data_IF_715708693046
#
_entry.id   IF_715708693046
#
_cell.length_a   1.000
_cell.length_b   1.000
_cell.length_c   1.000
_cell.angle_alpha   90.00
_cell.angle_beta   90.00
_cell.angle_gamma   90.00
#
_symmetry.space_group_name_H-M   'P 1'
#
loop_
_entity.id
_entity.type
_entity.pdbx_description
1 polymer ?
#
# COMPACT_ATOMS: atom_id res chain seq x y z
N UNK A 1 -8.43 -8.05 3.74
CA UNK A 1 -9.48 -7.84 2.82
C UNK A 1 -10.88 -8.18 2.83
N UNK A 2 -11.43 -7.32 2.06
CA UNK A 2 -13.10 -7.49 2.33
C UNK A 2 -13.75 -7.60 0.97
N UNK A 3 -14.67 -8.31 1.05
CA UNK A 3 -14.86 -8.87 -0.38
C UNK A 3 -16.72 -7.93 -0.66
N UNK A 4 -17.15 -7.84 -1.37
CA UNK A 4 -18.42 -7.43 -2.00
C UNK A 4 -18.55 -8.12 -3.47
N UNK A 5 -20.29 -8.39 -3.80
CA UNK A 5 -20.34 -9.00 -5.58
C UNK A 5 -20.36 -7.44 -6.10
N UNK A 6 -20.66 -7.23 -7.29
CA UNK A 6 -20.74 -6.63 -8.03
C UNK A 6 -21.64 -5.80 -8.18
N UNK A 7 -23.05 -5.93 -7.78
CA UNK A 7 -24.33 -5.74 -7.73
C UNK A 7 -24.20 -4.57 -6.37
N UNK A 8 -23.89 -5.16 -5.05
CA UNK A 8 -24.01 -5.03 -4.27
C UNK A 8 -22.83 -3.40 -4.04
N UNK A 9 -21.46 -3.61 -4.93
CA UNK A 9 -20.94 -2.77 -5.27
C UNK A 9 -21.28 -1.34 -5.59
N UNK A 10 -22.03 -1.64 -7.04
CA UNK A 10 -22.63 -0.99 -7.34
C UNK A 10 -23.38 0.44 -6.49
N UNK A 11 -24.40 -0.64 -5.87
CA UNK A 11 -25.55 0.38 -5.10
C UNK A 11 -24.31 1.05 -3.85
N UNK A 12 -23.53 0.11 -3.46
CA UNK A 12 -22.89 0.95 -2.63
C UNK A 12 -21.47 1.49 -2.52
N UNK A 13 -21.26 2.01 -3.95
CA UNK A 13 -20.07 2.29 -4.42
C UNK A 13 -19.18 3.50 -3.44
N UNK A 14 -20.08 4.42 -3.35
CA UNK A 14 -18.81 5.19 -2.78
C UNK A 14 -18.84 4.83 -1.17
N UNK A 15 -19.47 4.61 -0.48
CA UNK A 15 -19.09 4.01 1.28
C UNK A 15 -17.84 2.81 0.83
N UNK A 16 -18.51 1.95 -0.28
CA UNK A 16 -17.31 1.06 0.07
C UNK A 16 -15.94 1.77 -0.72
N UNK A 17 -15.71 2.43 -1.64
CA UNK A 17 -14.58 3.10 -1.64
C UNK A 17 -13.87 3.60 -0.64
N UNK A 18 -14.68 4.38 0.23
CA UNK A 18 -14.12 5.05 1.10
C UNK A 18 -13.56 4.29 2.51
N UNK A 19 -14.39 3.68 2.70
CA UNK A 19 -14.27 2.53 3.43
C UNK A 19 -12.60 1.36 3.47
N UNK A 20 -12.36 1.07 1.90
CA UNK A 20 -11.01 0.56 1.22
C UNK A 20 -9.99 1.93 1.68
N UNK A 21 -10.33 2.96 1.54
CA UNK A 21 -9.06 4.13 1.48
C UNK A 21 -8.87 4.61 2.79
N UNK A 22 -9.84 4.84 3.67
CA UNK A 22 -9.91 5.13 4.69
C UNK A 22 -8.96 3.75 6.00
N UNK A 23 -9.10 3.02 5.42
CA UNK A 23 -8.53 1.80 6.07
C UNK A 23 -7.66 0.87 5.85
N UNK A 24 -7.18 1.30 4.45
CA UNK A 24 -6.30 0.93 4.27
C UNK A 24 -6.00 -0.48 3.14
N UNK A 25 -7.14 -1.07 2.85
CA UNK A 25 -7.75 -2.50 2.91
C UNK A 25 -8.37 -2.65 1.32
N UNK A 26 -7.76 -3.85 0.92
CA UNK A 26 -8.17 -4.49 -0.72
C UNK A 26 -9.24 -4.66 -0.47
N UNK A 27 -10.30 -3.84 -1.45
CA UNK A 27 -11.69 -4.56 -1.61
C UNK A 27 -11.50 -5.24 -2.83
N UNK A 28 -12.34 -6.63 -3.21
CA UNK A 28 -12.56 -7.25 -3.92
C UNK A 28 -14.51 -7.61 -4.42
N UNK A 29 -13.96 -7.28 -5.55
CA UNK A 29 -15.23 -7.20 -6.04
C UNK A 29 -15.71 -8.76 -7.08
N UNK A 30 -16.39 -9.52 -6.70
CA UNK A 30 -16.80 -10.77 -7.36
C UNK A 30 -18.30 -10.24 -8.37
N UNK A 31 -17.78 -10.70 -9.18
CA UNK A 31 -18.48 -10.58 -10.68
C UNK A 31 -19.36 -11.80 -10.87
N UNK A 32 -20.53 -11.45 -11.33
CA UNK A 32 -21.67 -12.76 -11.96
C UNK A 32 -20.89 -13.89 -12.83
N UNK A 33 -20.42 -12.87 -13.89
CA UNK A 33 -19.94 -13.52 -15.13
C UNK A 33 -18.14 -12.34 -15.54
N UNK A 34 -17.66 -13.28 -15.64
CA UNK A 34 -16.13 -13.40 -16.15
C UNK A 34 -15.31 -12.75 -14.41
N UNK A 35 -14.06 -12.55 -14.74
CA UNK A 35 -13.40 -12.12 -13.75
C UNK A 35 -13.81 -11.16 -12.57
N UNK A 36 -13.00 -11.23 -11.47
CA UNK A 36 -13.58 -10.26 -10.05
C UNK A 36 -12.30 -9.43 -10.76
N UNK A 37 -12.67 -7.87 -10.12
CA UNK A 37 -11.58 -6.67 -9.58
C UNK A 37 -11.60 -6.58 -8.53
N UNK A 38 -10.50 -5.75 -8.38
CA UNK A 38 -9.87 -5.30 -7.07
C UNK A 38 -10.16 -3.61 -6.88
N UNK A 39 -10.72 -3.09 -5.66
CA UNK A 39 -10.09 -1.89 -5.62
C UNK A 39 -9.36 -1.70 -4.39
N UNK A 40 -8.18 -0.87 -4.59
CA UNK A 40 -7.11 -0.18 -3.48
C UNK A 40 -7.64 1.47 -3.25
N UNK A 41 -6.44 2.41 -2.44
CA UNK A 41 -6.71 3.49 -2.60
C UNK A 41 -5.43 3.59 -3.05
N UNK A 42 -5.00 4.63 -3.91
CA UNK A 42 -3.94 4.94 -4.91
C UNK A 42 -2.52 5.23 -3.91
N UNK A 43 -2.84 5.75 -3.13
CA UNK A 43 -1.42 5.69 -2.09
C UNK A 43 -0.78 4.34 -1.75
N UNK A 44 -2.08 3.43 -1.43
CA UNK A 44 -1.68 1.99 -1.34
C UNK A 44 -1.17 1.11 -2.88
N UNK A 45 -1.76 1.23 -3.59
CA UNK A 45 -1.23 1.22 -4.72
C UNK A 45 0.54 1.47 -5.15
N UNK A 46 0.54 3.39 -4.94
CA UNK A 46 2.26 3.62 -5.10
C UNK A 46 2.95 2.59 -4.27
N UNK A 47 2.61 2.76 -2.87
CA UNK A 47 3.32 2.06 -1.86
C UNK A 47 3.86 -0.04 -2.12
N UNK A 48 2.43 -0.18 -3.25
CA UNK A 48 2.77 -1.72 -3.82
C UNK A 48 3.76 -1.39 -4.82
N UNK A 49 3.64 -0.39 -5.56
CA UNK A 49 4.53 -0.35 -6.91
C UNK A 49 5.82 -0.15 -6.28
N UNK A 50 6.41 0.81 -5.17
CA UNK A 50 7.59 0.86 -4.70
C UNK A 50 7.96 -0.21 -4.53
N UNK A 51 7.81 -0.89 -3.55
CA UNK A 51 7.86 -1.98 -2.63
C UNK A 51 8.61 -3.04 -3.72
N UNK A 52 7.93 -3.55 -5.15
CA UNK A 52 8.29 -4.10 -6.04
C UNK A 52 9.54 -3.55 -6.60
N UNK A 53 9.29 -2.26 -6.85
CA UNK A 53 10.79 -0.96 -7.19
C UNK A 53 11.84 -1.88 -6.77
N UNK A 54 11.31 -1.65 -4.95
CA UNK A 54 13.13 -1.77 -4.13
C UNK A 54 13.35 -3.45 -3.63
N UNK A 55 12.48 -3.94 -4.40
CA UNK A 55 12.90 -5.35 -4.52
C UNK A 55 13.40 -6.28 -5.71
N UNK A 56 13.41 -5.55 -6.84
CA UNK A 56 14.32 -5.29 -8.05
C UNK A 56 15.47 -5.36 -8.01
N UNK A 57 16.07 -4.81 -6.81
CA UNK A 57 17.96 -4.49 -6.50
C UNK A 57 18.01 -5.61 -5.37
N UNK A 58 19.00 -6.49 -5.81
CA UNK A 58 19.35 -7.42 -4.79
C UNK A 58 20.29 -6.80 -3.96
N UNK A 59 19.82 -6.90 -2.28
CA UNK A 59 20.21 -6.83 -1.25
C UNK A 59 19.34 -5.07 -0.82
N UNK A 60 19.09 -4.55 -1.91
CA UNK A 60 18.87 -2.98 -1.25
C UNK A 60 17.62 -3.15 -0.51
N UNK A 61 16.23 -4.32 -0.15
CA UNK A 61 15.39 -4.34 0.78
C UNK A 61 15.87 -5.17 2.43
N UNK A 62 17.20 -5.86 2.47
CA UNK A 62 18.18 -5.63 3.11
C UNK A 62 19.17 -4.95 3.82
N UNK A 63 19.00 -4.28 2.99
CA UNK A 63 20.26 -2.97 3.34
C UNK A 63 19.07 -1.88 4.41
N UNK A 64 17.95 -1.85 4.02
CA UNK A 64 16.89 -0.78 4.37
C UNK A 64 16.42 -2.09 5.65
N UNK A 65 16.00 -2.81 5.94
CA UNK A 65 16.01 -3.64 7.19
C UNK A 65 17.14 -2.98 7.60
N UNK A 66 18.10 -3.62 7.69
CA UNK A 66 19.45 -3.37 8.50
C UNK A 66 19.35 -1.72 9.29
N UNK A 67 19.33 -1.14 7.58
CA UNK A 67 19.42 0.39 8.20
C UNK A 67 18.40 1.21 9.47
N UNK A 68 17.19 0.35 9.47
CA UNK A 68 15.97 0.56 10.47
C UNK A 68 16.24 -0.37 11.97
N UNK A 69 16.93 -0.68 11.81
CA UNK A 69 17.49 -1.18 13.33
C UNK A 69 18.98 -0.25 13.56
N UNK A 70 18.92 0.38 13.03
CA UNK A 70 20.16 1.20 13.48
C UNK A 70 20.08 2.35 14.95
N UNK A 71 20.73 2.77 15.53
CA UNK A 71 20.13 3.75 17.03
C UNK A 71 19.59 5.29 16.47
N UNK A 72 19.29 5.39 16.85
CA UNK A 72 18.90 6.94 16.42
C UNK A 72 19.92 8.02 17.04
N UNK A 73 21.02 7.55 18.17
CA UNK A 73 21.82 8.39 18.43
C UNK A 73 23.00 8.13 17.34
N UNK A 74 22.65 6.97 16.78
CA UNK A 74 24.16 7.19 15.23
C UNK A 74 23.36 8.24 14.27
N UNK A 75 22.68 8.78 14.33
CA UNK A 75 22.04 9.47 13.29
C UNK A 75 22.70 11.28 13.48
N UNK A 76 22.66 11.97 12.29
CA UNK A 76 23.12 13.16 12.27
C UNK A 76 21.64 13.98 12.44
N UNK A 77 21.83 14.97 13.54
CA UNK A 77 20.79 16.05 14.09
C UNK A 77 20.46 17.08 12.72
N UNK A 78 19.62 17.23 12.16
CA UNK A 78 18.71 18.34 11.01
C UNK A 78 19.66 19.40 10.66
N UNK A 79 19.71 20.39 12.12
CA UNK A 79 20.27 21.10 12.71
C UNK A 79 21.91 20.89 12.29
N UNK A 80 22.30 20.03 12.30
CA UNK A 80 24.11 20.00 12.05
C UNK A 80 24.41 19.08 10.38
N UNK A 81 23.76 19.27 10.09
CA UNK A 81 22.95 18.75 8.63
C UNK A 81 24.04 20.02 7.84
N UNK A 82 25.04 20.38 7.11
CA UNK A 82 25.12 21.47 6.52
C UNK A 82 24.59 20.89 4.97
N UNK A 83 23.80 22.17 4.97
CA UNK A 83 22.98 21.63 3.47
C UNK A 83 23.30 22.70 2.12
#
# INVERSE_FOLDING_TARGET
MIETTANEFRQTLKAKVDECISNHEVLRVKRRHGENFIVLGEEDWRAVEETLYLNQFSGLVDSIHQASQESLSDGVALKDIDL
#
